data_IF_942499684510
#
_entry.id   IF_942499684510
#
_cell.length_a   1.000
_cell.length_b   1.000
_cell.length_c   1.000
_cell.angle_alpha   90.00
_cell.angle_beta   90.00
_cell.angle_gamma   90.00
#
_symmetry.space_group_name_H-M   'P 1'
#
loop_
_entity.id
_entity.type
_entity.pdbx_description
1 polymer ?
#
# COMPACT_ATOMS: atom_id res chain seq x y z
N UNK A 1 9.14 -21.98 -0.77
CA UNK A 1 7.74 -22.31 -1.55
C UNK A 1 7.61 -23.73 -2.13
N UNK A 2 8.67 -24.17 -2.96
CA UNK A 2 8.24 -26.04 -3.19
C UNK A 2 8.22 -26.94 -1.87
N UNK A 3 8.78 -26.55 -0.40
CA UNK A 3 8.79 -27.04 0.60
C UNK A 3 7.61 -26.84 1.15
N UNK A 4 6.88 -25.66 1.09
CA UNK A 4 5.61 -25.44 1.49
C UNK A 4 4.38 -26.12 0.88
N UNK A 5 5.01 -26.48 0.05
CA UNK A 5 3.46 -27.49 -1.06
C UNK A 5 3.11 -28.94 -0.47
N UNK A 6 1.85 -28.97 -0.64
CA UNK A 6 1.15 -30.43 0.14
C UNK A 6 1.88 -31.72 -0.44
N UNK A 7 2.30 -32.63 0.36
CA UNK A 7 2.64 -33.37 -0.07
C UNK A 7 2.15 -34.55 -1.45
N UNK A 8 1.15 -34.14 -1.86
CA UNK A 8 0.77 -34.60 -2.67
C UNK A 8 0.74 -33.74 -3.82
N UNK A 9 1.78 -32.82 -3.99
CA UNK A 9 2.17 -32.34 -4.67
C UNK A 9 3.54 -32.96 -5.62
N UNK A 10 3.81 -33.23 -7.06
CA UNK A 10 4.26 -33.54 -7.96
C UNK A 10 5.19 -32.20 -7.74
N UNK A 11 6.46 -32.23 -7.02
CA UNK A 11 7.60 -31.29 -6.22
C UNK A 11 8.87 -31.11 -8.08
N UNK A 12 8.73 -32.72 -8.41
CA UNK A 12 10.23 -32.21 -9.10
C UNK A 12 9.80 -32.10 -10.61
N UNK A 13 8.29 -31.84 -11.39
CA UNK A 13 7.77 -31.06 -11.86
C UNK A 13 7.91 -29.63 -12.01
N UNK A 14 8.23 -28.40 -10.55
CA UNK A 14 7.57 -27.27 -10.92
C UNK A 14 9.08 -26.44 -10.97
N UNK A 15 9.38 -25.89 -12.16
CA UNK A 15 9.82 -24.88 -12.48
C UNK A 15 10.39 -23.70 -11.65
N UNK A 16 11.45 -23.37 -11.12
CA UNK A 16 11.74 -21.59 -10.77
C UNK A 16 10.64 -20.73 -10.81
N UNK A 17 10.38 -20.63 -12.15
CA UNK A 17 9.98 -20.00 -13.95
C UNK A 17 8.35 -19.92 -13.26
N UNK A 18 8.13 -21.19 -12.94
CA UNK A 18 6.23 -21.59 -12.53
C UNK A 18 6.22 -20.78 -11.42
N UNK A 19 7.06 -21.16 -10.65
CA UNK A 19 6.55 -20.24 -9.28
C UNK A 19 6.83 -18.86 -9.09
N UNK A 20 7.90 -18.49 -9.68
CA UNK A 20 8.12 -16.77 -9.78
C UNK A 20 6.48 -16.73 -10.51
N UNK A 21 6.04 -17.17 -11.88
CA UNK A 21 4.98 -16.37 -12.19
C UNK A 21 3.49 -16.63 -11.96
N UNK A 22 3.63 -17.86 -10.87
CA UNK A 22 2.07 -17.71 -9.94
C UNK A 22 2.15 -16.80 -8.46
N UNK A 23 3.10 -17.03 -7.72
CA UNK A 23 3.15 -16.80 -6.32
C UNK A 23 4.00 -15.26 -6.17
N UNK A 24 4.76 -14.81 -7.24
CA UNK A 24 5.51 -13.34 -7.02
C UNK A 24 4.49 -12.28 -8.08
N UNK A 25 4.28 -11.18 -7.41
CA UNK A 25 3.32 -10.41 -7.85
C UNK A 25 3.99 -8.88 -8.04
N UNK A 26 5.73 -8.79 -7.59
CA UNK A 26 6.31 -7.86 -7.95
C UNK A 26 7.41 -8.19 -7.72
N UNK A 27 9.02 -7.76 -7.97
CA UNK A 27 10.14 -8.09 -7.79
C UNK A 27 11.00 -6.78 -8.81
N UNK A 28 11.50 -6.00 -7.23
CA UNK A 28 12.47 -4.92 -7.40
C UNK A 28 13.96 -5.19 -7.21
N UNK A 29 14.77 -5.00 -8.28
CA UNK A 29 16.40 -5.03 -7.99
C UNK A 29 16.92 -3.60 -7.94
N UNK A 30 17.36 -2.81 -7.04
CA UNK A 30 18.12 -1.65 -7.10
C UNK A 30 19.61 -1.74 -6.60
N UNK A 31 20.36 -1.02 -7.90
CA UNK A 31 21.60 -1.91 -7.60
C UNK A 31 22.54 -0.06 -7.44
N UNK A 32 22.09 1.42 -7.59
CA UNK A 32 22.62 2.26 -7.66
C UNK A 32 22.60 3.35 -6.62
N UNK A 33 23.56 3.26 -5.61
CA UNK A 33 23.93 4.07 -4.16
C UNK A 33 23.28 3.36 -3.30
N UNK A 34 21.68 3.38 -3.69
CA UNK A 34 21.27 1.69 -2.50
C UNK A 34 21.43 0.30 -3.29
N UNK A 35 21.78 -0.31 -2.39
CA UNK A 35 21.75 -1.82 -2.57
C UNK A 35 21.16 -3.03 -2.28
N UNK A 36 19.57 -3.17 -2.82
CA UNK A 36 18.52 -4.13 -2.46
C UNK A 36 17.77 -4.42 -3.20
N UNK A 37 17.26 -6.03 -2.92
CA UNK A 37 15.56 -6.29 -3.94
C UNK A 37 14.71 -7.00 -3.30
N UNK A 38 13.89 -7.07 -4.05
CA UNK A 38 12.38 -7.13 -3.21
C UNK A 38 11.27 -7.97 -3.66
N UNK A 39 10.79 -9.01 -2.88
CA UNK A 39 10.01 -10.09 -3.71
C UNK A 39 8.74 -9.91 -3.13
N UNK A 40 7.73 -9.50 -3.42
CA UNK A 40 6.18 -9.61 -3.26
C UNK A 40 5.06 -10.47 -3.29
N UNK A 41 4.70 -11.21 -2.59
CA UNK A 41 3.79 -12.28 -2.12
C UNK A 41 2.09 -11.73 -1.68
N UNK A 42 1.16 -11.64 -2.80
CA UNK A 42 0.15 -11.54 -2.42
C UNK A 42 -0.89 -12.73 -2.10
N UNK A 43 -1.77 -12.57 -0.94
CA UNK A 43 -3.01 -13.44 -1.34
C UNK A 43 -4.26 -12.73 -1.89
N UNK A 44 -5.17 -13.39 -2.42
CA UNK A 44 -6.71 -12.83 -2.75
C UNK A 44 -7.72 -12.36 -1.74
N UNK A 45 -7.29 -11.98 -0.49
CA UNK A 45 -7.34 -11.42 0.68
C UNK A 45 -6.74 -10.06 0.93
N UNK A 46 -5.94 -9.63 -0.01
CA UNK A 46 -5.31 -8.43 0.02
C UNK A 46 -4.12 -8.20 1.21
N UNK A 47 -3.78 -9.64 1.54
CA UNK A 47 -2.46 -9.49 2.77
C UNK A 47 -1.45 -9.94 1.59
N UNK A 48 -0.15 -9.24 1.82
CA UNK A 48 1.01 -8.86 1.37
C UNK A 48 2.44 -9.40 2.00
N UNK A 49 2.79 -10.43 1.65
CA UNK A 49 4.43 -10.84 2.50
C UNK A 49 5.79 -10.23 1.24
N UNK A 50 6.23 -9.20 1.65
CA UNK A 50 7.16 -8.74 1.35
C UNK A 50 8.53 -8.90 1.81
N UNK A 51 9.47 -10.16 0.84
CA UNK A 51 10.72 -10.27 1.23
C UNK A 51 11.70 -9.52 0.61
N UNK A 52 12.52 -8.52 1.63
CA UNK A 52 13.19 -7.61 1.12
C UNK A 52 14.82 -8.32 1.98
N UNK A 53 15.52 -7.88 0.77
CA UNK A 53 16.77 -8.41 1.11
C UNK A 53 17.52 -7.00 0.69
N UNK A 54 18.42 -6.34 2.25
CA UNK A 54 18.54 -4.72 1.90
C UNK A 54 20.54 -5.21 2.48
N UNK A 55 21.18 -4.47 1.29
CA UNK A 55 22.73 -4.73 1.44
C UNK A 55 23.18 -3.24 1.81
N UNK A 56 22.64 -2.04 1.16
CA UNK A 56 22.70 -1.10 1.91
C UNK A 56 21.13 0.04 1.01
N UNK A 57 20.89 0.99 2.24
CA UNK A 57 19.34 1.38 1.84
C UNK A 57 19.74 2.96 2.71
N UNK A 58 19.80 3.72 2.00
CA UNK A 58 19.68 5.47 2.72
C UNK A 58 17.98 5.61 3.28
N UNK A 59 17.04 4.88 3.00
CA UNK A 59 15.63 5.67 2.78
C UNK A 59 14.58 4.59 3.54
N UNK A 60 15.00 4.31 4.88
CA UNK A 60 14.97 2.54 5.62
C UNK A 60 13.46 3.17 6.71
N UNK A 61 13.06 4.76 6.51
CA UNK A 61 11.17 4.96 6.77
C UNK A 61 11.05 5.87 6.06
N UNK A 62 9.70 6.08 6.40
CA UNK A 62 8.70 7.51 5.54
C UNK A 62 8.82 8.61 6.96
N UNK A 63 7.71 7.87 7.75
CA UNK A 63 7.12 8.76 9.09
C UNK A 63 7.89 7.77 10.29
N UNK A 64 7.59 8.28 11.57
CA UNK A 64 8.41 7.27 12.89
C UNK A 64 7.56 7.02 12.78
N UNK A 65 6.25 6.67 12.81
CA UNK A 65 5.59 5.39 13.28
C UNK A 65 5.48 3.83 12.54
N UNK A 66 6.79 3.93 11.25
CA UNK A 66 6.75 3.32 10.04
C UNK A 66 8.02 2.91 10.17
N UNK A 67 8.90 3.13 11.29
CA UNK A 67 10.41 3.12 11.20
C UNK A 67 10.87 2.20 12.42
N UNK A 68 9.85 1.50 12.49
CA UNK A 68 10.46 0.11 13.46
C UNK A 68 11.04 -1.21 12.74
N UNK A 69 12.04 -1.47 13.30
CA UNK A 69 12.44 -2.47 12.83
C UNK A 69 12.70 -3.68 14.26
N UNK A 70 12.74 -4.62 14.08
CA UNK A 70 12.12 -5.84 15.15
C UNK A 70 13.50 -6.85 14.92
N UNK A 71 14.56 -7.35 15.32
CA UNK A 71 15.48 -8.80 14.66
C UNK A 71 14.59 -9.82 15.64
N UNK A 72 15.19 -10.73 14.55
CA UNK A 72 13.78 -12.03 15.13
C UNK A 72 15.57 -12.76 14.93
N UNK A 73 16.15 -12.61 14.96
CA UNK A 73 17.41 -13.95 15.47
C UNK A 73 16.72 -15.05 16.43
N UNK A 74 16.91 -14.34 17.68
CA UNK A 74 16.86 -14.89 18.82
C UNK A 74 15.41 -15.84 18.71
N UNK A 75 14.17 -15.56 17.68
CA UNK A 75 13.28 -16.44 17.85
C UNK A 75 13.55 -17.51 16.98
N UNK A 76 14.66 -17.19 16.01
CA UNK A 76 14.86 -18.05 14.59
C UNK A 76 15.72 -19.37 15.42
N UNK A 77 16.72 -18.59 16.23
CA UNK A 77 17.49 -19.03 16.76
C UNK A 77 17.10 -20.89 17.94
N UNK A 78 16.05 -19.69 18.74
CA UNK A 78 15.39 -20.77 20.05
C UNK A 78 13.84 -20.46 20.07
N UNK A 79 13.29 -21.53 19.11
CA UNK A 79 11.98 -21.13 18.48
C UNK A 79 11.22 -21.56 19.84
N UNK A 80 11.58 -22.72 20.85
CA UNK A 80 10.92 -23.10 22.19
C UNK A 80 11.02 -22.29 23.54
N UNK A 81 11.57 -20.76 23.38
CA UNK A 81 12.69 -20.58 24.41
C UNK A 81 11.77 -19.52 25.09
N UNK A 82 10.91 -19.74 26.27
CA UNK A 82 9.76 -19.09 26.98
C UNK A 82 9.34 -17.76 27.04
N UNK A 83 10.62 -17.06 27.03
CA UNK A 83 10.61 -15.75 27.57
C UNK A 83 12.23 -15.27 26.58
N UNK A 84 11.85 -14.70 24.90
CA UNK A 84 13.26 -14.41 24.42
C UNK A 84 13.54 -13.58 24.49
N UNK A 85 14.41 -12.65 24.47
CA UNK A 85 15.03 -10.92 24.58
C UNK A 85 14.72 -10.72 23.23
N UNK A 86 14.08 -10.24 22.86
CA UNK A 86 14.05 -9.45 21.60
C UNK A 86 14.43 -7.95 21.36
N UNK A 87 15.45 -7.62 20.62
CA UNK A 87 15.63 -6.25 20.61
C UNK A 87 14.79 -5.40 19.00
N UNK A 88 14.59 -4.32 19.06
CA UNK A 88 13.71 -3.22 18.20
C UNK A 88 14.29 -1.91 18.59
N UNK A 89 14.40 -1.50 16.94
CA UNK A 89 14.79 -0.25 16.68
C UNK A 89 13.90 0.04 16.11
N UNK A 90 14.17 1.57 16.52
CA UNK A 90 13.53 2.95 15.30
C UNK A 90 14.61 3.75 14.49
N UNK A 91 14.31 3.41 12.88
CA UNK A 91 15.07 3.67 12.00
C UNK A 91 14.45 5.47 11.90
N UNK A 92 13.65 6.23 12.79
CA UNK A 92 13.87 7.09 13.06
C UNK A 92 14.84 8.46 14.05
N UNK A 93 15.39 7.34 14.43
CA UNK A 93 17.12 7.43 15.74
C UNK A 93 16.17 7.24 17.25
N UNK A 94 14.99 7.89 17.22
CA UNK A 94 14.67 7.90 18.96
C UNK A 94 13.41 7.21 19.15
N UNK A 95 13.60 5.82 19.81
CA UNK A 95 12.94 4.87 19.67
C UNK A 95 11.51 5.07 20.62
N UNK A 96 12.29 5.99 21.76
CA UNK A 96 10.83 6.39 22.87
C UNK A 96 10.37 7.74 22.04
N UNK A 97 10.27 8.54 21.35
CA UNK A 97 9.93 9.21 20.74
C UNK A 97 8.62 8.63 19.39
N UNK A 98 9.59 7.86 18.71
CA UNK A 98 8.79 6.94 17.85
C UNK A 98 7.57 6.30 18.15
N UNK A 99 7.92 5.95 19.59
CA UNK A 99 6.99 5.06 20.39
C UNK A 99 5.67 6.33 20.79
N UNK A 100 6.29 7.30 21.24
CA UNK A 100 5.19 8.57 21.57
C UNK A 100 4.35 8.59 20.48
N UNK A 101 4.87 8.94 19.29
CA UNK A 101 4.31 9.14 18.01
C UNK A 101 3.41 8.15 17.69
N UNK A 102 4.04 6.95 17.75
CA UNK A 102 2.79 5.55 17.46
C UNK A 102 1.76 5.71 18.25
N UNK A 103 1.62 5.96 20.03
CA UNK A 103 0.63 6.00 20.75
C UNK A 103 -0.29 7.14 20.81
N UNK A 104 0.09 8.01 20.42
CA UNK A 104 -0.79 9.24 20.46
C UNK A 104 -1.28 9.31 18.62
N UNK A 105 -0.94 8.81 18.05
CA UNK A 105 -1.50 8.79 16.10
C UNK A 105 -0.37 9.80 15.66
N UNK A 106 0.45 10.59 15.85
CA UNK A 106 1.41 11.60 15.40
C UNK A 106 2.30 11.31 13.87
N UNK A 107 2.29 12.08 13.09
CA UNK A 107 2.62 12.15 11.64
C UNK A 107 3.90 12.79 11.97
N UNK A 108 5.06 12.23 11.97
CA UNK A 108 6.46 13.19 11.76
C UNK A 108 7.34 12.47 10.92
N UNK A 109 8.19 13.38 10.68
CA UNK A 109 9.88 12.88 9.47
C UNK A 109 10.76 13.82 9.57
N UNK A 110 12.08 13.43 10.36
CA UNK A 110 13.06 13.89 9.80
C UNK A 110 14.10 14.44 9.12
N UNK A 111 12.86 13.28 8.33
CA UNK A 111 14.42 13.67 6.66
C UNK A 111 12.99 13.94 5.45
N UNK A 112 12.26 15.21 5.26
CA UNK A 112 11.67 15.58 4.35
C UNK A 112 11.74 15.29 2.63
N UNK A 113 12.90 15.34 2.93
CA UNK A 113 13.91 15.14 1.43
C UNK A 113 14.20 14.08 0.77
N UNK A 114 13.83 13.03 2.02
CA UNK A 114 13.82 11.60 1.38
C UNK A 114 12.23 10.80 1.01
N UNK A 115 11.52 11.80 1.42
CA UNK A 115 10.05 11.14 1.36
C UNK A 115 10.17 11.70 -0.26
N UNK A 116 9.41 9.80 -1.01
CA UNK A 116 9.06 10.33 -2.45
C UNK A 116 7.59 9.93 -2.56
N UNK A 117 7.52 10.31 -3.64
CA UNK A 117 5.66 10.74 -3.90
C UNK A 117 4.54 9.57 -3.50
N UNK A 118 4.70 8.23 -3.05
CA UNK A 118 4.49 7.25 -2.66
C UNK A 118 3.77 8.15 -1.18
N UNK A 119 4.71 8.58 -0.42
CA UNK A 119 4.66 9.07 1.03
C UNK A 119 3.47 10.54 0.75
N UNK A 120 2.81 10.86 -0.35
CA UNK A 120 1.94 11.57 0.00
C UNK A 120 0.62 10.88 0.26
N UNK A 121 0.57 9.53 -0.50
CA UNK A 121 -0.77 8.45 -0.34
C UNK A 121 -0.29 8.16 1.11
N UNK A 122 0.44 7.82 1.23
CA UNK A 122 0.55 7.19 3.12
C UNK A 122 0.72 8.10 3.78
N UNK A 123 0.62 9.45 3.52
CA UNK A 123 0.15 10.38 4.51
C UNK A 123 -1.31 10.47 4.73
N UNK A 124 -2.06 10.78 3.56
CA UNK A 124 -3.25 10.44 3.04
C UNK A 124 -4.39 9.57 3.96
N UNK A 125 -2.87 8.34 4.06
CA UNK A 125 -3.80 6.70 4.68
C UNK A 125 -3.75 7.12 6.04
N UNK A 126 -2.95 7.77 6.96
CA UNK A 126 -2.65 8.40 7.90
C UNK A 126 -3.62 8.95 8.60
N UNK A 127 -3.52 10.27 7.77
CA UNK A 127 -4.84 11.32 8.41
C UNK A 127 -6.09 10.31 8.56
N UNK A 128 -6.64 9.90 7.14
CA UNK A 128 -8.09 8.91 7.48
C UNK A 128 -7.95 7.95 8.67
N UNK A 129 -7.27 6.94 9.18
CA UNK A 129 -6.90 6.61 10.29
C UNK A 129 -6.54 7.20 11.54
N UNK A 130 -6.65 9.06 11.62
CA UNK A 130 -7.12 9.72 12.68
C UNK A 130 -5.31 10.09 12.89
N UNK A 131 -4.66 10.04 11.80
CA UNK A 131 -3.38 10.42 12.71
C UNK A 131 -3.63 12.05 12.22
N UNK A 132 -2.43 12.74 13.44
CA UNK A 132 -2.27 14.25 12.82
C UNK A 132 -1.09 14.44 13.21
N UNK A 133 -0.79 15.77 12.45
CA UNK A 133 0.57 16.08 12.36
C UNK A 133 1.28 16.75 13.87
N UNK A 134 2.69 16.43 13.76
CA UNK A 134 3.22 16.08 15.24
C UNK A 134 3.99 17.59 15.10
N UNK A 135 3.83 18.12 14.68
CA UNK A 135 4.21 19.70 14.46
C UNK A 135 3.37 20.81 13.35
N UNK A 136 2.05 21.65 13.77
CA UNK A 136 0.77 21.87 12.65
C UNK A 136 1.61 22.90 12.27
N UNK A 137 2.67 23.51 12.62
CA UNK A 137 2.83 24.69 11.92
C UNK A 137 4.01 24.52 10.86
N UNK A 138 4.65 23.27 10.74
CA UNK A 138 5.01 22.54 9.59
C UNK A 138 4.76 21.51 8.61
N UNK A 139 3.10 21.42 8.81
CA UNK A 139 2.09 20.58 8.56
C UNK A 139 2.16 20.75 6.90
N UNK A 140 1.61 22.32 6.93
CA UNK A 140 1.45 22.75 5.14
C UNK A 140 2.86 22.89 4.62
N UNK A 141 3.80 23.05 5.50
CA UNK A 141 5.08 22.44 4.16
C UNK A 141 5.79 21.25 4.08
N UNK A 142 5.67 20.48 4.61
CA UNK A 142 5.53 18.92 3.66
C UNK A 142 4.34 18.50 3.29
N UNK A 143 3.10 18.99 3.44
CA UNK A 143 2.65 18.59 2.68
C UNK A 143 2.55 19.13 0.58
N UNK A 144 3.15 21.05 0.96
CA UNK A 144 3.56 20.92 -0.27
C UNK A 144 4.70 20.37 -0.70
N UNK A 145 5.84 19.81 -0.33
CA UNK A 145 6.41 18.99 -0.29
C UNK A 145 6.56 17.43 -0.68
N UNK A 146 5.36 17.13 0.02
CA UNK A 146 4.91 15.63 -0.25
C UNK A 146 3.87 16.28 -1.85
N UNK A 147 3.39 16.78 -2.35
CA UNK A 147 2.36 17.53 -3.83
C UNK A 147 3.43 17.55 -4.69
N UNK A 148 5.12 18.36 -4.32
CA UNK A 148 6.00 18.53 -4.94
C UNK A 148 6.64 17.25 -5.67
N UNK A 149 6.90 16.35 -4.40
CA UNK A 149 7.43 14.74 -5.26
C UNK A 149 6.27 14.01 -5.79
N UNK A 150 5.17 13.95 -5.34
CA UNK A 150 4.25 13.05 -6.05
C UNK A 150 4.06 13.86 -7.61
N UNK A 151 3.91 14.78 -7.66
CA UNK A 151 4.46 15.07 -9.42
C UNK A 151 5.58 14.89 -9.65
N UNK A 152 6.45 14.96 -9.40
CA UNK A 152 7.81 14.76 -10.01
C UNK A 152 8.40 13.14 -10.01
N UNK A 153 7.92 12.65 -9.50
CA UNK A 153 8.09 11.09 -9.72
C UNK A 153 6.95 10.26 -10.33
N UNK A 154 5.59 10.31 -10.47
CA UNK A 154 4.46 10.38 -11.23
C UNK A 154 4.47 11.71 -12.45
N UNK A 155 4.99 11.87 -13.28
CA UNK A 155 4.58 13.05 -14.17
C UNK A 155 3.43 13.05 -15.36
N UNK A 156 2.79 11.45 -15.36
CA UNK A 156 2.17 11.74 -16.45
C UNK A 156 0.28 11.16 -15.30
N UNK A 157 -0.84 11.64 -15.76
CA UNK A 157 -1.77 11.57 -15.09
C UNK A 157 -1.75 10.18 -14.92
N UNK A 158 -1.73 9.10 -16.21
CA UNK A 158 -1.65 7.88 -16.19
C UNK A 158 -1.15 6.89 -15.43
N UNK A 159 -0.02 7.57 -15.17
CA UNK A 159 1.16 6.98 -13.87
C UNK A 159 0.90 7.19 -12.67
N UNK A 160 0.15 8.38 -12.37
CA UNK A 160 -0.65 8.78 -11.12
C UNK A 160 -2.04 7.86 -10.91
N UNK A 161 -2.49 7.21 -11.61
CA UNK A 161 -3.75 6.61 -12.10
C UNK A 161 -4.08 5.20 -11.55
N UNK A 162 -2.43 4.56 -12.29
CA UNK A 162 -2.12 3.08 -12.14
C UNK A 162 -1.58 2.93 -10.44
N UNK A 163 -0.58 4.01 -10.29
CA UNK A 163 -0.18 4.25 -8.96
C UNK A 163 -1.34 4.07 -7.97
N UNK A 164 -2.27 4.79 -7.88
CA UNK A 164 -3.62 5.53 -7.18
C UNK A 164 -3.94 4.37 -6.70
N UNK A 165 -4.78 3.44 -7.99
CA UNK A 165 -5.46 2.19 -7.99
C UNK A 165 -5.16 1.17 -7.18
N UNK A 166 -3.50 0.67 -7.73
CA UNK A 166 -2.52 0.20 -7.25
C UNK A 166 -2.60 0.12 -6.00
N UNK A 167 -2.58 1.51 -4.98
CA UNK A 167 -2.29 1.84 -3.66
C UNK A 167 -4.02 1.43 -2.99
N UNK A 168 -4.77 2.02 -3.62
CA UNK A 168 -6.28 1.59 -3.13
C UNK A 168 -6.59 0.22 -3.32
N UNK A 169 -6.09 -0.76 -4.06
CA UNK A 169 -6.48 -2.05 -3.71
C UNK A 169 -5.64 -2.68 -2.31
N UNK A 170 -4.66 -2.55 -2.80
CA UNK A 170 -3.59 -3.15 -1.78
C UNK A 170 -3.61 -2.62 -0.11
N UNK A 171 -4.11 -1.56 0.00
CA UNK A 171 -4.40 -0.75 1.74
C UNK A 171 -5.64 -1.28 1.80
N UNK A 172 -7.33 -0.55 0.89
CA UNK A 172 -9.09 -0.57 1.36
C UNK A 172 -9.26 -2.01 1.01
N UNK A 173 -8.13 -3.40 -0.23
CA UNK A 173 -9.40 -3.86 -0.56
C UNK A 173 -10.94 -3.75 -1.38
N UNK A 174 -11.65 -4.85 -0.78
CA UNK A 174 -13.47 -4.13 -0.95
C UNK A 174 -14.07 -2.95 -0.47
N UNK A 175 -13.47 -2.32 1.03
CA UNK A 175 -13.81 -1.15 1.07
C UNK A 175 -14.36 -0.13 0.92
N UNK A 176 -15.33 -0.29 -0.26
CA UNK A 176 -15.45 1.39 -1.20
C UNK A 176 -15.80 2.62 -0.16
N UNK A 177 -16.14 2.11 0.79
CA UNK A 177 -16.48 3.38 1.16
C UNK A 177 -15.23 4.12 1.91
N UNK A 178 -14.25 3.40 2.67
CA UNK A 178 -12.98 3.49 3.00
C UNK A 178 -11.88 4.30 1.76
N UNK A 179 -12.09 3.90 0.43
CA UNK A 179 -11.95 4.31 -0.41
C UNK A 179 -12.16 5.63 -1.18
N UNK A 180 -13.28 5.80 -0.94
CA UNK A 180 -14.30 7.38 -1.38
C UNK A 180 -13.64 8.02 -0.09
N UNK A 181 -14.06 7.74 1.16
CA UNK A 181 -13.76 8.93 2.21
C UNK A 181 -11.59 9.49 1.95
N UNK A 182 -10.62 8.24 1.55
CA UNK A 182 -9.67 8.44 1.54
C UNK A 182 -9.40 9.71 0.01
N UNK A 183 -9.55 9.21 -1.15
CA UNK A 183 -9.88 10.33 -2.28
C UNK A 183 -10.36 11.23 -2.09
N UNK A 184 -11.29 11.67 -1.42
CA UNK A 184 -11.75 13.22 -0.84
C UNK A 184 -10.89 13.56 0.12
N UNK A 185 -10.03 12.92 0.60
CA UNK A 185 -8.93 13.49 1.66
C UNK A 185 -7.71 14.00 0.57
N UNK A 186 -7.78 13.06 -0.40
CA UNK A 186 -6.47 13.29 -1.27
C UNK A 186 -6.67 14.46 -2.19
N UNK A 187 -8.05 14.32 -2.33
CA UNK A 187 -8.21 15.75 -3.41
C UNK A 187 -8.47 16.80 -2.66
N UNK A 188 -8.71 16.94 -0.78
CA UNK A 188 -8.67 18.01 -0.55
C UNK A 188 -7.42 18.74 -0.31
N UNK A 189 -6.19 17.58 0.73
CA UNK A 189 -4.58 17.89 0.28
C UNK A 189 -4.11 18.56 -0.93
N UNK A 190 -4.49 17.58 -1.92
CA UNK A 190 -3.98 18.15 -3.62
C UNK A 190 -4.11 19.54 -3.58
N UNK A 191 -5.60 19.48 -3.78
CA UNK A 191 -6.01 21.19 -3.65
C UNK A 191 -5.67 22.31 -3.04
N UNK A 192 -5.34 22.13 -1.34
CA UNK A 192 -4.69 22.85 -0.01
C UNK A 192 -3.39 23.20 -0.46
N UNK A 193 -2.40 22.54 -1.02
CA UNK A 193 -1.30 21.63 -0.55
C UNK A 193 -0.37 22.27 -2.03
N UNK A 194 -0.68 22.02 -3.17
CA UNK A 194 -0.20 22.30 -4.64
C UNK A 194 0.14 23.53 -5.15
N UNK A 195 1.35 24.17 -5.36
CA UNK A 195 2.12 25.54 -5.65
C UNK A 195 0.96 25.68 -7.08
N UNK A 196 1.05 27.48 -7.11
CA UNK A 196 0.67 27.28 -8.30
C UNK A 196 1.32 27.32 -9.93
N UNK A 197 2.37 26.88 -9.76
CA UNK A 197 3.54 26.23 -10.85
C UNK A 197 3.12 24.90 -11.68
N UNK A 198 2.70 24.30 -10.85
CA UNK A 198 1.79 23.61 -11.18
C UNK A 198 0.46 22.91 -11.09
N UNK A 199 -0.35 24.31 -11.72
CA UNK A 199 -1.91 24.10 -11.48
C UNK A 199 -2.06 23.84 -12.68
N UNK A 200 -1.80 22.98 -13.91
CA UNK A 200 -2.10 22.35 -14.94
C UNK A 200 -2.04 20.90 -14.69
N UNK A 201 -1.19 20.15 -14.12
CA UNK A 201 -0.73 18.80 -13.54
C UNK A 201 -1.98 18.72 -12.31
N UNK A 202 -2.02 19.38 -11.34
CA UNK A 202 -3.34 19.89 -10.68
C UNK A 202 -4.65 19.67 -10.86
N UNK A 203 -5.02 20.06 -11.90
CA UNK A 203 -6.22 19.95 -12.72
C UNK A 203 -6.33 18.69 -13.06
N UNK A 204 -5.31 17.96 -13.84
CA UNK A 204 -5.40 17.04 -14.29
C UNK A 204 -6.11 15.72 -13.28
N UNK A 205 -4.97 15.67 -11.68
CA UNK A 205 -4.90 14.58 -11.25
C UNK A 205 -6.07 15.12 -10.28
N UNK A 206 -6.60 16.28 -9.93
CA UNK A 206 -7.99 16.10 -9.08
C UNK A 206 -9.27 16.35 -10.15
N UNK A 207 -8.76 16.00 -11.27
CA UNK A 207 -10.25 15.46 -12.52
C UNK A 207 -10.28 14.06 -12.51
N UNK A 208 -9.20 13.54 -12.15
CA UNK A 208 -8.85 12.35 -12.30
C UNK A 208 -9.60 11.70 -10.82
N UNK A 209 -8.78 11.43 -9.84
CA UNK A 209 -9.01 11.74 -8.51
C UNK A 209 -10.90 11.69 -8.36
N UNK A 210 -11.53 13.14 -8.73
CA UNK A 210 -12.52 12.77 -8.83
C UNK A 210 -13.89 12.00 -9.56
N UNK A 211 -12.95 11.71 -10.62
CA UNK A 211 -13.47 10.33 -11.87
C UNK A 211 -13.46 9.24 -10.60
N UNK A 212 -12.35 8.95 -9.88
CA UNK A 212 -12.44 7.46 -9.75
C UNK A 212 -13.41 7.62 -8.11
N UNK A 213 -13.56 8.82 -7.68
CA UNK A 213 -14.16 8.89 -6.60
C UNK A 213 -16.18 8.83 -6.82
N UNK A 214 -16.09 9.28 -7.88
CA UNK A 214 -17.60 9.02 -8.69
C UNK A 214 -17.68 7.57 -8.65
N UNK A 215 -17.00 6.91 -9.28
CA UNK A 215 -16.93 5.49 -9.60
C UNK A 215 -17.55 4.73 -8.39
N UNK A 216 -17.02 5.08 -7.70
CA UNK A 216 -16.80 4.27 -6.28
C UNK A 216 -18.51 4.98 -5.89
N UNK A 217 -18.43 5.98 -5.54
CA UNK A 217 -20.07 6.43 -4.78
C UNK A 217 -21.18 5.71 -6.10
N UNK A 218 -21.22 5.17 -7.53
CA UNK A 218 -21.77 4.88 -8.28
C UNK A 218 -22.16 3.43 -7.86
N UNK A 219 -21.07 2.42 -7.81
CA UNK A 219 -20.92 1.54 -7.46
C UNK A 219 -21.48 1.33 -5.79
N UNK A 220 -21.37 1.81 -4.97
CA UNK A 220 -21.82 1.70 -3.54
C UNK A 220 -23.41 1.92 -3.53
N UNK A 221 -23.89 2.97 -4.26
CA UNK A 221 -25.41 2.93 -4.92
C UNK A 221 -26.13 1.79 -4.91
N UNK A 222 -25.62 1.18 -5.97
CA UNK A 222 -25.68 0.27 -7.06
C UNK A 222 -26.01 -1.19 -6.36
N UNK A 223 -24.75 -1.58 -5.20
CA UNK A 223 -24.60 -2.18 -4.02
C UNK A 223 -26.27 -2.68 -3.37
N UNK A 224 -25.93 -1.19 -2.53
CA UNK A 224 -27.42 -0.70 -1.98
C UNK A 224 -28.60 -1.03 -2.55
N UNK A 225 -29.31 -0.74 -3.70
CA UNK A 225 -30.19 -1.16 -4.54
C UNK A 225 -30.33 -2.77 -4.78
N UNK A 226 -29.14 -3.68 -4.60
CA UNK A 226 -29.20 -4.83 -4.96
C UNK A 226 -29.43 -5.59 -3.21
N UNK A 227 -29.43 -4.94 -2.32
CA UNK A 227 -29.48 -5.43 -1.02
C UNK A 227 -31.16 -6.39 -1.15
N UNK A 228 -32.23 -6.32 -1.40
CA UNK A 228 -33.45 -6.87 -1.70
C UNK A 228 -33.35 -8.17 -1.97
N UNK A 229 -31.79 -9.41 -1.95
CA UNK A 229 -31.79 -10.33 -2.59
C UNK A 229 -30.61 -11.17 -2.08
N UNK A 230 -31.11 -11.90 -0.87
CA UNK A 230 -29.61 -12.62 -0.61
C UNK A 230 -28.47 -12.75 -0.76
N UNK A 231 -27.31 -12.15 0.11
CA UNK A 231 -26.14 -11.57 0.01
C UNK A 231 -25.34 -13.02 0.30
N UNK A 232 -24.99 -13.75 -0.59
CA UNK A 232 -23.22 -14.36 -0.34
C UNK A 232 -22.31 -13.31 -0.70
N UNK A 233 -21.19 -13.52 0.26
CA UNK A 233 -20.01 -12.75 0.09
C UNK A 233 -19.51 -12.75 -1.37
N UNK A 234 -18.83 -11.18 -2.06
CA UNK A 234 -18.47 -11.53 -3.47
C UNK A 234 -17.39 -11.22 -3.64
N UNK A 235 -16.52 -12.78 -4.18
CA UNK A 235 -14.94 -12.52 -3.89
C UNK A 235 -14.14 -11.68 -4.98
N UNK A 236 -12.83 -11.22 -4.97
CA UNK A 236 -12.08 -10.44 -5.56
C UNK A 236 -12.37 -10.54 -6.97
N UNK A 237 -12.13 -11.89 -7.41
CA UNK A 237 -11.99 -12.63 -8.97
C UNK A 237 -13.06 -13.57 -8.93
N UNK A 238 -14.36 -12.82 -9.56
CA UNK A 238 -15.42 -14.32 -10.17
C UNK A 238 -14.35 -14.91 -11.65
N UNK A 239 -14.23 -16.04 -11.49
CA UNK A 239 -14.30 -16.74 -12.71
C UNK A 239 -15.25 -17.34 -13.07
N UNK A 240 -15.60 -16.99 -14.46
CA UNK A 240 -15.94 -17.25 -15.77
C UNK A 240 -15.90 -18.07 -16.20
N UNK A 241 -16.79 -19.21 -16.49
CA UNK A 241 -17.28 -20.65 -16.95
C UNK A 241 -18.36 -20.64 -18.47
N UNK A 242 -18.18 -20.95 -19.17
CA UNK A 242 -18.93 -21.05 -19.94
C UNK A 242 -18.64 -22.63 -20.65
N UNK A 243 -19.93 -23.39 -20.35
CA UNK A 243 -20.32 -24.66 -20.65
C UNK A 243 -20.34 -24.40 -22.14
N UNK A 244 -19.93 -26.32 -22.61
CA UNK A 244 -20.08 -26.18 -24.20
C UNK A 244 -21.80 -26.02 -24.42
N UNK A 245 -22.29 -25.78 -25.52
CA UNK A 245 -23.40 -24.84 -25.45
C UNK A 245 -24.13 -24.01 -25.01
N UNK A 246 -23.67 -23.20 -23.61
CA UNK A 246 -24.10 -22.40 -22.92
C UNK A 246 -24.11 -21.24 -23.83
N UNK A 247 -25.12 -20.06 -24.24
CA UNK A 247 -24.98 -18.63 -24.27
C UNK A 247 -24.60 -18.06 -23.39
N UNK A 248 -24.48 -18.17 -22.11
CA UNK A 248 -24.17 -16.97 -21.05
C UNK A 248 -22.83 -17.44 -20.04
N UNK A 249 -21.98 -16.67 -19.71
CA UNK A 249 -20.94 -17.06 -18.52
C UNK A 249 -21.95 -17.42 -17.39
N UNK A 250 -21.26 -18.14 -16.59
CA UNK A 250 -21.52 -18.66 -15.29
C UNK A 250 -20.31 -18.45 -14.09
N UNK A 251 -21.20 -17.69 -13.15
CA UNK A 251 -19.89 -17.69 -11.95
C UNK A 251 -19.38 -18.81 -11.23
N UNK A 252 -18.28 -19.18 -11.42
CA UNK A 252 -18.01 -20.44 -10.85
C UNK A 252 -17.69 -20.38 -9.01
N UNK A 253 -17.37 -19.06 -8.72
CA UNK A 253 -17.15 -18.30 -7.22
C UNK A 253 -17.50 -17.04 -7.54
#
# INVERSE_FOLDING_TARGET
>A
MVQLMPESTNKDKISANTLKDIYIRKMVKVSDGDRWSLFSLHNDFGRCIELKFVDRMRRQFEFSVDSFQITLDVLLDRPDHPKPIITAESMFGDINKALQHLNERLIDTRRPEEIRGGGLLKYCHLLTRGYKAARPNKCRQLERYMCSRFFIDFPEVNSQEIKLRAYLDNHFGNEDQDKYDYLLLLYRVISESTVCLMSHERRQTLSMVDRLAYQLSVNMYYQQSCIGGFCGHTPRQTLLYLPPNASYWIPVV
#
